data_IF_254463363265
#
_entry.id   IF_254463363265
#
_cell.length_a   1.000
_cell.length_b   1.000
_cell.length_c   1.000
_cell.angle_alpha   90.00
_cell.angle_beta   90.00
_cell.angle_gamma   90.00
#
_symmetry.space_group_name_H-M   'P 1'
#
loop_
_entity.id
_entity.type
_entity.pdbx_description
1 polymer ?
#
# COMPACT_ATOMS: atom_id res chain seq x y z
N UNK A 1 -13.31 -22.58 28.99
CA UNK A 1 -14.68 -21.63 28.59
C UNK A 1 -13.69 -20.12 28.50
N UNK A 2 -12.88 -19.76 29.40
CA UNK A 2 -12.22 -18.83 28.89
C UNK A 2 -10.83 -18.85 28.50
N UNK A 3 -10.57 -19.98 28.43
CA UNK A 3 -8.86 -20.06 27.77
C UNK A 3 -9.45 -20.21 26.28
N UNK A 4 -10.54 -20.63 25.56
CA UNK A 4 -10.88 -20.49 23.91
C UNK A 4 -11.35 -18.99 23.90
N UNK A 5 -12.51 -18.84 24.53
CA UNK A 5 -12.24 -17.31 23.58
C UNK A 5 -10.78 -15.87 24.16
N UNK A 6 -10.45 -16.22 24.87
CA UNK A 6 -9.18 -15.30 24.85
C UNK A 6 -8.32 -15.78 23.65
N UNK A 7 -8.18 -17.00 23.56
CA UNK A 7 -7.37 -17.38 22.37
C UNK A 7 -7.81 -16.72 20.78
N UNK A 8 -9.42 -17.42 20.97
CA UNK A 8 -10.00 -16.43 19.49
C UNK A 8 -10.05 -15.08 19.52
N UNK A 9 -9.84 -14.05 20.36
CA UNK A 9 -9.56 -13.07 20.60
C UNK A 9 -8.59 -12.18 20.47
N UNK A 10 -7.40 -13.03 20.23
CA UNK A 10 -5.77 -13.35 20.52
C UNK A 10 -5.56 -13.23 19.12
N UNK A 11 -6.12 -14.12 18.48
CA UNK A 11 -6.36 -14.34 17.17
C UNK A 11 -6.10 -13.51 15.90
N UNK A 12 -7.68 -12.72 16.59
CA UNK A 12 -8.94 -11.66 15.71
C UNK A 12 -7.73 -10.16 15.81
N UNK A 13 -6.73 -10.18 16.94
CA UNK A 13 -6.16 -8.88 16.87
C UNK A 13 -4.64 -8.62 16.01
N UNK A 14 -3.88 -9.59 16.17
CA UNK A 14 -3.15 -9.50 15.26
C UNK A 14 -2.79 -9.48 13.94
N UNK A 15 -3.65 -9.22 13.05
CA UNK A 15 -3.68 -8.13 11.67
C UNK A 15 -3.80 -6.96 12.20
N UNK A 16 -3.98 -6.35 13.16
CA UNK A 16 -4.37 -4.48 13.25
C UNK A 16 -2.87 -3.84 13.72
N UNK A 17 -1.70 -5.05 14.01
CA UNK A 17 -0.49 -4.28 14.75
C UNK A 17 0.60 -3.68 13.57
N UNK A 18 0.12 -4.36 11.86
CA UNK A 18 0.90 -4.18 11.55
C UNK A 18 0.88 -2.65 10.55
N UNK A 19 -0.27 -1.78 10.93
CA UNK A 19 -0.07 -0.68 10.09
C UNK A 19 0.17 0.76 10.84
N UNK A 20 1.01 0.93 11.83
CA UNK A 20 1.72 1.82 12.84
C UNK A 20 2.55 2.51 12.80
N UNK A 21 3.33 2.83 11.63
CA UNK A 21 4.52 3.64 11.21
C UNK A 21 4.44 4.31 10.23
N UNK A 22 4.79 5.38 10.56
CA UNK A 22 4.84 6.61 9.55
C UNK A 22 3.76 7.73 9.40
N UNK A 23 3.32 8.79 10.30
CA UNK A 23 2.57 9.63 9.71
C UNK A 23 2.62 10.98 9.99
N UNK A 24 4.22 11.58 10.65
CA UNK A 24 5.01 12.72 11.16
C UNK A 24 5.51 13.65 9.87
N UNK A 25 5.43 13.58 8.93
CA UNK A 25 6.59 14.00 7.58
C UNK A 25 5.59 15.38 6.71
N UNK A 26 4.10 15.08 6.83
CA UNK A 26 3.31 15.54 5.67
C UNK A 26 2.01 16.59 5.64
N UNK A 27 1.88 16.79 6.84
CA UNK A 27 0.66 18.26 7.37
C UNK A 27 0.84 19.06 6.59
N UNK A 28 1.84 19.90 6.55
CA UNK A 28 2.31 21.49 5.75
C UNK A 28 1.79 20.54 4.18
N UNK A 29 2.23 19.70 3.78
CA UNK A 29 2.01 19.15 2.03
C UNK A 29 0.89 19.18 1.84
N UNK A 30 0.75 18.05 2.75
CA UNK A 30 -1.06 17.87 2.85
C UNK A 30 -2.03 19.29 2.57
N UNK A 31 -1.99 20.16 3.58
CA UNK A 31 -2.30 21.18 3.80
C UNK A 31 -2.08 22.41 2.29
N UNK A 32 -1.15 21.97 1.68
CA UNK A 32 -0.55 22.89 0.38
C UNK A 32 -1.40 22.06 -1.12
N UNK A 33 -1.70 20.68 -0.61
CA UNK A 33 -2.15 20.21 -1.66
C UNK A 33 -4.06 20.12 -2.06
N UNK A 34 -4.36 20.45 -0.05
CA UNK A 34 -5.93 20.58 0.10
C UNK A 34 -6.13 22.24 -0.50
N UNK A 35 -5.03 22.96 -0.65
CA UNK A 35 -5.24 24.40 -0.85
C UNK A 35 -5.43 24.43 -2.29
N UNK A 36 -5.58 23.64 -3.02
CA UNK A 36 -5.67 23.75 -4.85
C UNK A 36 -4.52 24.81 -5.31
N UNK A 37 -3.33 25.21 -4.41
CA UNK A 37 -2.20 26.54 -5.35
C UNK A 37 -1.94 25.58 -6.71
N UNK A 38 -1.71 26.60 -7.79
CA UNK A 38 -1.06 26.52 -8.68
C UNK A 38 0.15 26.05 -9.04
N UNK A 39 0.31 25.17 -10.10
CA UNK A 39 1.76 24.95 -9.89
C UNK A 39 2.47 25.77 -10.22
N UNK A 40 2.41 27.09 -11.13
CA UNK A 40 3.26 27.79 -11.42
C UNK A 40 3.49 29.07 -10.39
N UNK A 41 3.04 28.26 -9.17
CA UNK A 41 2.72 29.02 -7.99
C UNK A 41 4.25 28.74 -6.80
N UNK A 42 4.12 27.09 -7.15
CA UNK A 42 4.80 26.22 -6.08
C UNK A 42 6.22 26.59 -6.72
N UNK A 43 7.37 26.72 -4.90
CA UNK A 43 8.50 26.75 -5.75
C UNK A 43 8.89 24.89 -5.99
N UNK A 44 10.17 24.93 -6.33
CA UNK A 44 10.84 23.55 -6.06
C UNK A 44 10.87 23.08 -5.33
N UNK A 45 11.19 23.05 -4.43
CA UNK A 45 10.95 22.93 -2.47
C UNK A 45 9.43 22.08 -2.11
N UNK A 46 8.70 22.89 -2.89
CA UNK A 46 7.59 22.23 -2.59
C UNK A 46 6.26 21.68 -3.39
N UNK A 47 6.91 21.71 -4.62
CA UNK A 47 6.91 20.64 -6.06
C UNK A 47 7.82 19.48 -5.47
N UNK A 48 8.80 19.12 -4.63
CA UNK A 48 9.73 18.02 -4.64
C UNK A 48 9.23 17.35 -3.17
N UNK A 49 8.21 18.37 -2.25
CA UNK A 49 7.74 17.79 -1.43
C UNK A 49 6.35 17.02 -0.97
N UNK A 50 5.38 17.51 -2.34
CA UNK A 50 4.29 17.23 -3.21
C UNK A 50 4.45 15.55 -3.34
N UNK A 51 5.68 15.75 -4.07
CA UNK A 51 6.17 14.84 -5.00
C UNK A 51 6.82 13.10 -4.17
N UNK A 52 7.42 13.86 -2.97
CA UNK A 52 7.62 12.95 -2.41
C UNK A 52 6.29 12.18 -1.14
N UNK A 53 5.36 13.04 -0.97
CA UNK A 53 4.12 12.19 -0.55
C UNK A 53 3.40 11.90 -1.86
N UNK A 54 3.62 11.66 -2.19
CA UNK A 54 2.89 10.93 -3.65
C UNK A 54 3.78 9.68 -3.92
N UNK A 55 4.97 9.78 -3.61
CA UNK A 55 5.50 8.43 -3.38
C UNK A 55 5.78 7.33 -2.25
N UNK A 56 5.70 7.79 -1.01
CA UNK A 56 5.22 7.33 -0.11
C UNK A 56 3.53 6.93 0.17
N UNK A 57 3.04 7.71 -0.42
CA UNK A 57 1.21 6.89 -0.78
C UNK A 57 1.68 5.71 -1.86
N UNK A 58 2.15 5.58 -2.92
CA UNK A 58 2.68 4.00 -3.74
C UNK A 58 3.54 3.44 -3.60
N UNK A 59 4.36 3.43 -2.22
CA UNK A 59 5.54 2.53 -2.29
C UNK A 59 5.87 3.42 -0.34
N UNK A 60 4.72 3.07 0.19
CA UNK A 60 5.00 3.61 2.23
C UNK A 60 5.83 2.52 2.70
N UNK A 61 6.80 3.57 3.75
CA UNK A 61 8.27 2.83 4.66
C UNK A 61 8.94 2.75 4.12
N UNK A 62 9.58 1.28 4.28
CA UNK A 62 10.87 0.90 4.48
C UNK A 62 11.10 1.29 2.30
N UNK A 63 9.92 0.66 1.75
CA UNK A 63 10.02 0.40 -0.06
C UNK A 63 10.59 1.87 -0.61
N UNK A 64 9.83 3.00 -0.31
CA UNK A 64 10.57 4.21 -0.06
C UNK A 64 11.72 4.62 -0.25
N UNK A 65 12.07 4.73 1.55
CA UNK A 65 13.45 4.56 1.57
C UNK A 65 14.71 4.18 0.55
N UNK A 66 14.09 2.56 0.47
CA UNK A 66 14.81 1.64 -0.33
C UNK A 66 14.93 2.11 -2.01
N UNK A 67 13.94 2.95 -2.30
CA UNK A 67 13.95 3.55 -3.81
C UNK A 67 14.34 4.86 -3.86
N UNK A 68 14.55 5.58 -2.89
CA UNK A 68 15.19 6.91 -2.39
C UNK A 68 16.59 6.97 -2.70
N UNK A 69 16.83 5.89 -2.09
CA UNK A 69 18.67 5.02 -2.10
C UNK A 69 19.11 5.14 -3.47
N UNK A 70 17.86 4.48 -4.45
CA UNK A 70 18.35 3.38 -5.43
C UNK A 70 18.36 4.85 -6.72
N UNK A 71 17.92 5.83 -6.27
CA UNK A 71 17.69 6.92 -6.96
C UNK A 71 18.58 8.33 -6.59
N UNK A 72 19.66 8.18 -5.81
CA UNK A 72 20.66 8.86 -5.68
C UNK A 72 20.96 9.13 -3.84
N UNK A 73 19.84 8.66 -3.26
CA UNK A 73 19.50 8.93 -1.70
C UNK A 73 19.07 10.37 -1.98
N UNK A 74 18.38 10.37 -0.66
CA UNK A 74 18.12 11.66 0.46
C UNK A 74 18.26 13.00 -0.23
N UNK A 75 17.81 13.99 -0.60
CA UNK A 75 18.07 15.21 -0.93
C UNK A 75 19.26 15.57 -1.81
N UNK A 76 19.68 14.07 -3.11
CA UNK A 76 20.07 13.93 -4.26
C UNK A 76 19.76 15.05 -5.47
N UNK A 77 20.25 15.25 -5.89
CA UNK A 77 19.50 16.29 -7.19
C UNK A 77 18.65 15.61 -8.09
N UNK A 78 19.46 14.08 -8.36
CA UNK A 78 18.29 13.17 -9.11
C UNK A 78 17.23 12.75 -8.38
N UNK A 79 17.02 12.37 -6.97
CA UNK A 79 15.93 12.28 -6.52
C UNK A 79 14.95 13.46 -6.33
N UNK A 80 15.42 14.73 -6.55
CA UNK A 80 14.60 15.83 -6.21
C UNK A 80 13.63 16.39 -7.62
N UNK A 81 14.70 15.88 -9.00
CA UNK A 81 13.87 15.67 -10.12
C UNK A 81 13.09 15.01 -10.30
N UNK A 82 12.86 13.69 -9.48
CA UNK A 82 12.13 12.80 -9.55
C UNK A 82 10.95 13.39 -8.93
N UNK A 83 11.18 13.42 -7.80
CA UNK A 83 9.87 14.18 -7.01
C UNK A 83 8.77 15.04 -8.06
N UNK A 84 9.66 16.01 -8.25
CA UNK A 84 9.05 17.21 -9.31
C UNK A 84 8.12 16.82 -10.37
N UNK A 85 9.38 15.69 -11.16
CA UNK A 85 8.41 14.73 -12.50
C UNK A 85 6.95 14.29 -11.70
N UNK A 86 7.02 13.96 -10.72
CA UNK A 86 5.89 13.03 -10.24
C UNK A 86 4.46 13.97 -9.47
N UNK A 87 5.56 15.01 -8.76
CA UNK A 87 3.75 15.82 -8.98
C UNK A 87 3.52 16.64 -10.13
N UNK A 88 4.43 16.87 -11.09
CA UNK A 88 4.08 17.48 -12.62
C UNK A 88 3.07 16.63 -12.64
N UNK A 89 2.85 15.05 -13.03
CA UNK A 89 1.80 13.93 -13.32
C UNK A 89 0.83 14.12 -12.53
N UNK A 90 1.18 13.63 -11.05
CA UNK A 90 -0.15 13.61 -10.50
C UNK A 90 -0.81 14.79 -9.75
N UNK A 91 -0.52 15.63 -9.58
CA UNK A 91 -0.82 17.55 -9.21
C UNK A 91 -1.18 18.42 -10.15
N UNK A 92 -0.11 18.44 -10.86
CA UNK A 92 -0.07 19.41 -11.80
C UNK A 92 -0.59 19.82 -12.84
N UNK A 93 -0.85 18.32 -13.55
CA UNK A 93 -1.52 17.88 -14.79
C UNK A 93 -0.75 18.89 -15.96
N UNK A 94 -0.23 19.39 -15.76
CA UNK A 94 0.61 20.11 -17.16
C UNK A 94 0.91 18.85 -18.33
N UNK A 95 0.02 17.99 -18.42
CA UNK A 95 -0.32 17.21 -19.53
C UNK A 95 -1.93 18.16 -19.92
N UNK A 96 -1.73 18.74 -20.57
CA UNK A 96 -3.21 19.53 -20.61
C UNK A 96 -3.62 18.72 -22.26
N UNK A 97 -4.24 17.64 -21.59
CA UNK A 97 -4.56 16.37 -22.26
C UNK A 97 -3.97 14.93 -22.12
N UNK A 98 -4.60 14.28 -20.92
CA UNK A 98 -5.35 13.29 -20.85
C UNK A 98 -4.78 12.36 -20.10
N UNK A 99 -4.88 11.89 -18.99
CA UNK A 99 -4.64 10.59 -18.80
C UNK A 99 -4.73 9.34 -20.26
N UNK A 100 -5.74 10.03 -21.54
CA UNK A 100 -5.87 9.55 -22.41
C UNK A 100 -4.54 9.37 -23.20
N UNK A 101 -3.41 10.16 -23.09
CA UNK A 101 -2.07 10.08 -24.10
C UNK A 101 -1.35 9.34 -23.52
N UNK A 102 -1.34 8.11 -22.24
CA UNK A 102 -0.58 7.50 -21.35
C UNK A 102 -1.37 6.07 -22.28
N UNK A 103 -2.50 6.53 -22.62
CA UNK A 103 -2.53 4.74 -23.14
C UNK A 103 -2.35 4.95 -25.04
N UNK A 104 -1.93 6.54 -25.77
CA UNK A 104 -1.26 6.37 -27.15
C UNK A 104 0.44 6.68 -27.00
N UNK A 105 1.32 6.74 -25.86
CA UNK A 105 2.78 6.97 -26.05
C UNK A 105 3.50 5.48 -25.84
N UNK A 106 2.33 4.70 -25.37
CA UNK A 106 3.29 2.57 -25.40
C UNK A 106 3.03 2.16 -26.07
N UNK A 107 2.66 2.59 -27.46
CA UNK A 107 2.37 1.62 -28.71
C UNK A 107 4.14 1.59 -29.63
N UNK A 108 4.96 2.28 -28.66
CA UNK A 108 6.08 2.25 -30.21
C UNK A 108 7.65 2.06 -29.04
N UNK A 109 7.84 1.02 -29.25
CA UNK A 109 9.53 1.02 -28.71
C UNK A 109 9.77 0.35 -27.75
N UNK A 110 9.93 -1.28 -27.48
CA UNK A 110 11.11 -2.02 -27.19
C UNK A 110 11.10 -2.45 -26.16
N UNK A 111 11.08 -3.87 -26.07
CA UNK A 111 11.55 -4.52 -24.92
C UNK A 111 10.95 -4.94 -23.32
N UNK A 112 10.41 -5.88 -23.09
CA UNK A 112 9.61 -6.14 -22.24
C UNK A 112 10.69 -7.07 -21.40
N UNK A 113 10.93 -6.23 -20.88
CA UNK A 113 11.48 -6.50 -19.11
C UNK A 113 10.70 -6.42 -18.36
N UNK A 114 9.73 -8.01 -18.32
CA UNK A 114 9.36 -8.71 -17.88
C UNK A 114 9.46 -9.08 -16.28
N UNK A 115 9.21 -7.87 -15.40
CA UNK A 115 9.11 -8.17 -14.05
C UNK A 115 9.10 -9.37 -13.48
N UNK A 116 10.24 -10.22 -13.30
CA UNK A 116 10.02 -12.05 -13.04
C UNK A 116 9.86 -12.09 -11.65
N UNK A 117 8.53 -11.92 -11.26
CA UNK A 117 7.44 -12.56 -10.85
C UNK A 117 6.85 -13.65 -11.29
N UNK A 118 7.51 -14.92 -11.14
CA UNK A 118 7.21 -16.40 -11.84
C UNK A 118 5.57 -16.38 -11.48
N UNK A 119 4.64 -16.23 -12.67
CA UNK A 119 2.99 -16.54 -12.48
C UNK A 119 2.71 -17.58 -11.76
N UNK A 120 3.68 -19.10 -11.99
CA UNK A 120 3.46 -19.92 -10.96
C UNK A 120 3.56 -19.71 -9.48
N UNK A 121 4.05 -18.90 -8.79
CA UNK A 121 4.17 -18.73 -7.88
C UNK A 121 2.99 -17.59 -7.37
N UNK A 122 2.90 -16.54 -7.81
CA UNK A 122 1.79 -15.56 -7.51
C UNK A 122 0.19 -16.84 -7.37
N UNK A 123 0.09 -17.93 -8.07
CA UNK A 123 -0.67 -18.75 -8.13
C UNK A 123 -0.90 -19.31 -6.98
N UNK A 124 0.67 -19.99 -6.70
CA UNK A 124 0.85 -20.71 -5.05
C UNK A 124 0.42 -19.92 -3.94
N UNK A 125 1.10 -18.76 -3.72
CA UNK A 125 0.47 -17.93 -2.87
C UNK A 125 -1.20 -17.65 -2.68
N UNK A 126 -1.77 -17.55 -3.78
CA UNK A 126 -3.48 -17.08 -3.79
C UNK A 126 -4.05 -18.72 -3.72
N UNK A 127 -3.22 -19.74 -3.84
CA UNK A 127 -4.29 -20.93 -3.41
C UNK A 127 -4.10 -21.17 -2.05
N UNK A 128 -2.63 -20.98 -1.66
CA UNK A 128 -2.24 -21.44 -0.26
C UNK A 128 -3.01 -20.15 0.67
N UNK A 129 -3.12 -19.10 0.64
CA UNK A 129 -4.05 -17.93 1.03
C UNK A 129 -5.31 -18.62 1.07
N UNK A 130 -6.42 -19.10 0.48
CA UNK A 130 -7.67 -19.61 -0.16
C UNK A 130 -7.97 -20.62 0.76
N UNK A 131 -6.66 -21.54 0.70
CA UNK A 131 -6.62 -22.74 1.58
C UNK A 131 -6.14 -22.99 3.57
N UNK A 132 -6.14 -21.48 3.61
CA UNK A 132 -5.54 -20.75 4.47
C UNK A 132 -6.91 -20.11 5.43
N UNK A 133 -7.58 -19.46 4.81
CA UNK A 133 -9.31 -19.04 4.99
C UNK A 133 -10.25 -20.39 5.64
N UNK A 134 -10.08 -21.16 4.37
CA UNK A 134 -11.00 -22.46 4.28
C UNK A 134 -10.82 -23.51 5.89
N UNK A 135 -9.19 -23.44 6.10
CA UNK A 135 -9.02 -23.90 7.03
C UNK A 135 -9.36 -23.60 8.57
N UNK A 136 -8.96 -21.62 8.23
CA UNK A 136 -9.89 -20.87 9.32
C UNK A 136 -10.74 -20.84 9.71
N UNK A 137 -11.96 -21.32 8.65
CA UNK A 137 -13.22 -21.13 8.87
C UNK A 137 -13.81 -22.42 9.29
N UNK A 138 -13.31 -23.76 8.79
CA UNK A 138 -13.88 -25.46 9.67
C UNK A 138 -13.53 -25.12 11.13
N UNK A 139 -12.03 -24.18 11.05
CA UNK A 139 -12.03 -24.31 12.38
C UNK A 139 -12.49 -23.65 13.45
N UNK A 140 -12.94 -22.68 12.75
CA UNK A 140 -14.44 -21.83 13.98
C UNK A 140 -15.38 -22.43 13.79
N UNK A 141 -15.67 -23.00 12.79
CA UNK A 141 -17.46 -23.83 12.43
C UNK A 141 -17.09 -24.72 13.61
N UNK A 142 -16.09 -26.00 13.82
CA UNK A 142 -15.67 -26.99 14.70
C UNK A 142 -15.81 -26.04 16.30
N UNK A 143 -15.23 -25.52 16.45
CA UNK A 143 -15.97 -24.84 17.79
C UNK A 143 -17.05 -24.23 18.54
N UNK A 144 -17.23 -23.79 17.49
CA UNK A 144 -18.54 -23.26 17.31
C UNK A 144 -19.84 -24.60 17.92
N UNK A 145 -19.86 -25.41 17.03
CA UNK A 145 -20.55 -26.94 17.09
C UNK A 145 -20.19 -27.53 18.33
N UNK A 146 -18.33 -27.61 19.05
CA UNK A 146 -18.40 -28.16 20.48
C UNK A 146 -18.84 -27.13 21.37
N UNK A 147 -18.63 -26.28 21.31
CA UNK A 147 -19.30 -25.17 22.38
C UNK A 147 -20.65 -25.24 22.40
N UNK A 148 -21.41 -25.30 21.50
CA UNK A 148 -22.97 -25.37 21.56
C UNK A 148 -23.06 -26.89 21.93
N UNK A 149 -22.72 -27.61 21.84
CA UNK A 149 -22.67 -29.05 22.34
C UNK A 149 -22.21 -29.22 23.85
N UNK A 150 -21.31 -28.68 24.28
CA UNK A 150 -20.78 -28.42 25.52
C UNK A 150 -21.86 -27.29 26.55
N UNK A 151 -22.51 -26.51 25.71
CA UNK A 151 -23.66 -25.87 26.67
C UNK A 151 -24.70 -26.26 27.09
N UNK A 152 -25.33 -27.23 25.99
CA UNK A 152 -26.36 -27.87 26.01
C UNK A 152 -26.39 -29.20 27.20
N UNK A 153 -25.53 -29.71 27.11
CA UNK A 153 -24.74 -30.65 28.04
C UNK A 153 -24.79 -30.04 29.59
N UNK A 154 -24.28 -29.16 29.79
CA UNK A 154 -24.65 -28.54 31.02
C UNK A 154 -26.03 -27.80 31.71
N UNK A 155 -27.27 -27.97 31.07
CA UNK A 155 -28.35 -27.60 31.06
C UNK A 155 -29.53 -28.70 31.30
N UNK A 156 -28.61 -30.43 31.18
CA UNK A 156 -29.61 -31.34 31.55
C UNK A 156 -29.00 -31.98 32.67
#
# INVERSE_FOLDING_TARGET
MKKYVFLVLLVLILPVAVFAHGEDGFEDTKQLIASGVSCDELSDEQLESIGDFFMEQMHPGEQHEIMDEAMGGEGSESLKQTHIRITNMMYCNNMRGGMMNMAFGMMGSGSGMMYGGSPTLMWLWSFLGVLFFLGLTLLVWVLVVKLWKDITRKKG
#
